data_IF_658753772027
#
_entry.id   IF_658753772027
#
_cell.length_a   1.000
_cell.length_b   1.000
_cell.length_c   1.000
_cell.angle_alpha   90.00
_cell.angle_beta   90.00
_cell.angle_gamma   90.00
#
_symmetry.space_group_name_H-M   'P 1'
#
loop_
_entity.id
_entity.type
_entity.pdbx_description
1 polymer ?
#
# COMPACT_ATOMS: atom_id res chain seq x y z
N UNK A 1 24.37 -24.53 0.01
CA UNK A 1 23.59 -23.36 1.34
C UNK A 1 23.82 -24.42 2.62
N UNK A 2 24.25 -23.78 3.38
CA UNK A 2 24.18 -24.44 5.15
C UNK A 2 22.93 -24.30 5.97
N UNK A 3 22.49 -25.21 6.73
CA UNK A 3 21.47 -25.33 7.41
C UNK A 3 20.89 -23.56 7.84
N UNK A 4 22.14 -22.87 8.61
CA UNK A 4 21.95 -21.57 9.36
C UNK A 4 21.80 -20.60 8.22
N UNK A 5 22.70 -20.28 6.87
CA UNK A 5 21.34 -19.62 5.95
C UNK A 5 20.20 -20.05 5.30
N UNK A 6 19.92 -21.12 5.57
CA UNK A 6 18.76 -21.61 5.30
C UNK A 6 17.55 -21.17 6.26
N UNK A 7 17.83 -21.13 7.36
CA UNK A 7 16.64 -20.56 8.84
C UNK A 7 17.19 -19.18 8.41
N UNK A 8 17.81 -18.42 8.07
CA UNK A 8 17.44 -17.05 8.26
C UNK A 8 17.26 -16.32 6.67
N UNK A 9 17.37 -17.17 5.27
CA UNK A 9 16.42 -17.18 4.51
C UNK A 9 15.20 -16.82 4.57
N UNK A 10 14.91 -18.57 5.33
CA UNK A 10 13.51 -18.52 5.95
C UNK A 10 12.51 -17.59 6.86
N UNK A 11 13.41 -17.07 7.35
CA UNK A 11 13.06 -15.58 8.70
C UNK A 11 12.27 -14.66 7.61
N UNK A 12 13.57 -14.52 7.06
CA UNK A 12 13.69 -13.20 6.10
C UNK A 12 12.95 -13.11 4.83
N UNK A 13 11.97 -14.17 4.26
CA UNK A 13 11.11 -14.40 3.45
C UNK A 13 9.89 -14.19 4.57
N UNK A 14 9.69 -14.93 5.24
CA UNK A 14 8.74 -14.72 6.26
C UNK A 14 8.43 -13.31 6.38
N UNK A 15 9.20 -12.65 7.25
CA UNK A 15 9.05 -11.33 7.31
C UNK A 15 8.88 -10.29 6.85
N UNK A 16 9.45 -10.51 5.23
CA UNK A 16 9.20 -9.73 3.87
C UNK A 16 7.98 -9.85 3.96
N UNK A 17 6.96 -11.14 3.82
CA UNK A 17 5.38 -11.51 3.56
C UNK A 17 4.68 -11.11 4.45
N UNK A 18 5.11 -10.88 5.49
CA UNK A 18 4.40 -10.32 6.87
C UNK A 18 4.18 -9.20 6.33
N UNK A 19 5.41 -8.30 5.93
CA UNK A 19 5.41 -6.58 6.05
C UNK A 19 4.64 -6.18 4.37
N UNK A 20 5.01 -6.73 3.63
CA UNK A 20 3.99 -6.96 2.30
C UNK A 20 2.47 -6.85 2.75
N UNK A 21 2.00 -7.81 3.35
CA UNK A 21 0.45 -7.69 3.66
C UNK A 21 0.27 -6.86 4.77
N UNK A 22 0.81 -5.85 5.84
CA UNK A 22 0.73 -5.09 6.50
C UNK A 22 0.60 -4.08 5.92
N UNK A 23 1.42 -3.68 4.71
CA UNK A 23 1.31 -2.64 4.17
C UNK A 23 0.14 -2.81 3.11
N UNK A 24 -0.61 -3.51 2.37
CA UNK A 24 -1.57 -4.39 1.60
C UNK A 24 -3.12 -3.73 2.57
N UNK A 25 -2.79 -4.33 3.79
CA UNK A 25 -3.87 -3.22 5.00
C UNK A 25 -3.88 -2.07 4.85
N UNK A 26 -2.89 -1.64 5.33
CA UNK A 26 -2.47 -0.25 5.73
C UNK A 26 -2.95 0.65 4.28
N UNK A 27 -3.25 0.09 2.76
CA UNK A 27 -3.25 0.95 1.45
C UNK A 27 -4.62 0.65 1.60
N UNK A 28 -5.55 -0.47 2.00
CA UNK A 28 -6.47 -0.29 1.65
C UNK A 28 -7.48 0.72 3.02
N UNK A 29 -6.85 0.80 4.07
CA UNK A 29 -7.34 2.05 4.63
C UNK A 29 -7.30 3.38 4.19
N UNK A 30 -5.89 3.61 4.23
CA UNK A 30 -5.43 4.55 3.32
C UNK A 30 -6.42 5.26 2.09
N UNK A 31 -7.03 4.08 0.95
CA UNK A 31 -7.77 3.90 -0.10
C UNK A 31 -9.16 4.70 0.19
N UNK A 32 -9.54 4.18 1.35
CA UNK A 32 -11.02 4.76 1.66
C UNK A 32 -10.86 6.15 2.25
N UNK A 33 -9.93 6.36 3.15
CA UNK A 33 -9.26 8.03 3.44
C UNK A 33 -9.38 8.72 2.39
N UNK A 34 -8.09 8.39 1.86
CA UNK A 34 -8.23 8.90 0.16
C UNK A 34 -9.96 8.84 -1.04
N UNK A 35 -10.30 8.40 -0.68
CA UNK A 35 -11.67 7.86 -1.63
C UNK A 35 -12.58 9.12 -1.20
N UNK A 36 -12.85 8.97 0.47
CA UNK A 36 -13.52 10.24 1.18
C UNK A 36 -13.04 11.55 0.99
N UNK A 37 -11.69 12.22 1.07
CA UNK A 37 -10.86 13.51 0.34
C UNK A 37 -11.43 13.79 -0.97
N UNK A 38 -11.40 12.95 -1.77
CA UNK A 38 -11.29 12.53 -2.92
C UNK A 38 -12.85 13.36 -3.93
N UNK A 39 -13.68 12.70 -3.26
CA UNK A 39 -15.10 12.95 -2.82
C UNK A 39 -15.58 14.34 -2.30
N UNK A 40 -15.03 14.97 -1.33
CA UNK A 40 -14.93 16.23 -0.92
C UNK A 40 -14.15 17.42 -2.10
N UNK A 41 -13.15 17.21 -2.25
CA UNK A 41 -12.34 17.32 -3.29
C UNK A 41 -13.41 17.97 -4.89
N UNK A 42 -14.09 16.85 -5.67
CA UNK A 42 -15.21 16.79 -6.01
C UNK A 42 -16.44 17.86 -5.97
N UNK A 43 -16.71 17.72 -4.61
CA UNK A 43 -17.89 18.39 -3.90
C UNK A 43 -17.21 20.33 -4.26
N UNK A 44 -16.37 20.53 -3.61
CA UNK A 44 -15.32 21.47 -3.40
C UNK A 44 -15.57 21.98 -5.04
N UNK A 45 -14.92 21.15 -6.12
CA UNK A 45 -15.05 22.22 -7.52
C UNK A 45 -16.47 22.19 -7.91
N UNK A 46 -16.98 21.40 -8.03
CA UNK A 46 -18.52 21.20 -7.94
C UNK A 46 -19.48 22.91 -7.58
N UNK A 47 -19.20 23.01 -6.43
CA UNK A 47 -19.85 24.10 -5.74
C UNK A 47 -18.95 25.59 -6.77
N UNK A 48 -17.88 25.28 -6.66
CA UNK A 48 -17.07 26.40 -7.27
C UNK A 48 -16.87 26.80 -8.96
N UNK A 49 -17.61 25.92 -9.52
CA UNK A 49 -18.23 25.83 -11.09
C UNK A 49 -19.54 26.62 -10.76
N UNK A 50 -20.89 25.78 -9.73
CA UNK A 50 -21.92 26.29 -10.43
C UNK A 50 -21.90 27.77 -9.60
N UNK A 51 -21.56 28.35 -8.54
CA UNK A 51 -21.11 29.56 -7.82
C UNK A 51 -20.61 30.80 -9.36
N UNK A 52 -19.60 29.93 -9.62
CA UNK A 52 -19.34 30.93 -11.06
C UNK A 52 -20.21 30.94 -12.16
N UNK A 53 -21.05 30.18 -12.41
CA UNK A 53 -21.99 30.50 -13.68
C UNK A 53 -23.09 31.00 -12.94
N UNK A 54 -23.68 31.00 -11.69
CA UNK A 54 -24.70 31.64 -10.91
C UNK A 54 -24.10 33.28 -10.65
N UNK A 55 -22.77 33.62 -11.14
CA UNK A 55 -22.21 34.92 -10.62
C UNK A 55 -22.19 35.12 -9.01
N UNK A 56 -22.36 34.15 -8.17
CA UNK A 56 -22.32 34.57 -6.69
C UNK A 56 -21.81 35.44 -6.28
N UNK A 57 -20.03 36.18 -7.41
CA UNK A 57 -19.33 36.80 -6.54
C UNK A 57 -18.22 37.28 -7.81
N UNK A 58 -17.72 38.32 -8.19
CA UNK A 58 -16.90 38.61 -9.27
C UNK A 58 -15.67 37.83 -8.75
N UNK A 59 -15.06 37.62 -7.76
CA UNK A 59 -13.92 36.74 -7.21
C UNK A 59 -13.93 35.42 -8.41
N UNK A 60 -12.66 34.93 -9.17
CA UNK A 60 -12.30 33.65 -9.70
C UNK A 60 -12.73 32.78 -8.93
N UNK A 61 -13.78 32.16 -8.26
CA UNK A 61 -14.05 31.02 -7.22
C UNK A 61 -14.08 29.68 -7.84
N UNK A 62 -14.12 29.80 -9.52
CA UNK A 62 -13.64 28.24 -9.87
C UNK A 62 -12.65 28.00 -9.76
N UNK A 63 -12.08 28.59 -10.20
CA UNK A 63 -10.01 28.69 -10.62
C UNK A 63 -9.72 28.28 -8.85
N UNK A 64 -10.26 29.42 -7.75
CA UNK A 64 -9.76 28.72 -6.22
C UNK A 64 -10.42 27.72 -6.06
N UNK A 65 -11.31 26.84 -6.51
CA UNK A 65 -11.84 25.63 -5.92
C UNK A 65 -11.64 24.47 -6.77
N UNK A 66 -11.07 25.00 -8.48
CA UNK A 66 -9.72 23.95 -8.94
C UNK A 66 -8.59 23.84 -7.97
N UNK A 67 -8.17 24.88 -7.82
CA UNK A 67 -6.98 24.94 -6.98
C UNK A 67 -6.93 24.02 -5.61
N UNK A 68 -8.13 24.50 -5.07
CA UNK A 68 -8.15 23.75 -3.64
C UNK A 68 -8.61 21.92 -3.57
N UNK A 69 -9.03 21.76 -4.67
CA UNK A 69 -9.90 20.20 -5.07
C UNK A 69 -7.89 20.08 -5.20
N UNK A 70 -7.38 20.56 -6.14
CA UNK A 70 -6.24 19.98 -6.81
C UNK A 70 -5.13 19.29 -5.47
N UNK A 71 -5.30 20.54 -4.59
CA UNK A 71 -4.17 20.55 -3.35
C UNK A 71 -5.14 18.99 -2.60
N UNK A 72 -6.12 18.95 -2.40
CA UNK A 72 -6.77 18.03 -1.51
C UNK A 72 -6.31 16.69 -2.00
N UNK A 73 -6.87 16.44 -3.17
CA UNK A 73 -6.20 15.39 -4.11
C UNK A 73 -4.84 14.70 -3.98
N UNK A 74 -4.14 15.57 -4.03
CA UNK A 74 -2.89 15.56 -4.01
C UNK A 74 -2.27 15.05 -2.26
N UNK A 75 -2.93 15.67 -1.55
CA UNK A 75 -2.34 14.87 -0.01
C UNK A 75 -3.36 13.54 0.21
N UNK A 76 -4.05 13.82 -0.21
CA UNK A 76 -5.19 12.05 -0.30
C UNK A 76 -4.07 10.93 -1.16
N UNK A 77 -3.50 11.49 -2.42
CA UNK A 77 -2.95 10.39 -3.23
C UNK A 77 -1.15 10.29 -2.53
N UNK A 78 -0.26 11.16 -2.20
CA UNK A 78 0.68 11.27 -1.12
C UNK A 78 0.87 10.00 -0.62
N UNK A 79 0.53 9.60 0.23
CA UNK A 79 0.78 8.37 1.14
C UNK A 79 0.38 6.94 0.35
N UNK A 80 -0.80 6.82 -0.34
CA UNK A 80 -0.88 5.44 -1.78
C UNK A 80 0.11 5.66 -2.30
N UNK A 81 0.93 6.57 -2.89
CA UNK A 81 2.03 6.52 -3.50
C UNK A 81 3.63 6.09 -2.69
N UNK A 82 3.41 6.83 -1.50
CA UNK A 82 4.69 6.03 -0.65
C UNK A 82 4.47 4.84 -0.01
N UNK A 83 3.29 4.19 -0.32
CA UNK A 83 2.55 2.61 0.34
C UNK A 83 3.05 1.66 -0.77
N UNK A 84 2.61 2.42 -1.57
CA UNK A 84 3.22 1.36 -3.58
C UNK A 84 4.53 1.52 -3.34
N UNK A 85 5.38 2.20 -3.77
CA UNK A 85 6.90 2.13 -3.13
C UNK A 85 7.72 1.09 -2.11
N UNK A 86 7.03 1.32 -1.36
CA UNK A 86 6.99 0.53 -0.14
C UNK A 86 7.26 -0.76 -0.80
N UNK A 87 5.77 -1.31 -1.04
CA UNK A 87 5.27 -2.51 -1.23
C UNK A 87 6.50 -3.19 -2.18
N UNK A 88 6.46 -2.24 -3.64
CA UNK A 88 7.21 -2.31 -4.47
C UNK A 88 9.12 -2.97 -4.55
N UNK A 89 9.26 -2.07 -3.01
CA UNK A 89 10.92 -2.49 -2.81
C UNK A 89 11.06 -3.73 -2.28
N UNK A 90 9.61 -4.15 -1.25
CA UNK A 90 9.63 -5.71 -0.54
C UNK A 90 9.45 -6.65 -1.57
N UNK A 91 8.57 -6.22 -2.62
CA UNK A 91 8.56 -7.12 -3.34
C UNK A 91 9.81 -7.57 -4.00
N UNK A 92 10.50 -6.71 -5.22
CA UNK A 92 12.02 -6.54 -5.32
C UNK A 92 13.00 -7.77 -4.25
N UNK A 93 13.04 -7.24 -3.20
CA UNK A 93 13.65 -8.01 -2.13
C UNK A 93 13.19 -9.41 -2.02
N UNK A 94 11.78 -9.96 -2.21
CA UNK A 94 11.26 -11.22 -1.97
C UNK A 94 11.64 -11.89 -3.44
N UNK A 95 11.80 -10.91 -4.01
CA UNK A 95 12.20 -11.91 -6.00
C UNK A 95 13.28 -12.29 -5.74
N UNK A 96 14.36 -11.44 -5.18
CA UNK A 96 15.71 -11.60 -5.33
C UNK A 96 16.11 -13.17 -4.45
N UNK A 97 15.55 -12.98 -2.90
CA UNK A 97 15.34 -13.84 -2.07
C UNK A 97 15.18 -15.18 -2.97
N UNK A 98 14.09 -15.01 -3.44
CA UNK A 98 13.20 -16.37 -4.61
C UNK A 98 14.80 -17.08 -5.84
N UNK A 99 15.30 -16.21 -5.88
CA UNK A 99 16.25 -15.96 -6.87
C UNK A 99 17.10 -16.85 -6.24
N UNK A 100 17.87 -16.54 -5.00
CA UNK A 100 18.57 -16.96 -4.52
C UNK A 100 18.64 -18.56 -3.95
N UNK A 101 17.13 -19.07 -3.53
CA UNK A 101 16.55 -20.49 -3.39
C UNK A 101 16.81 -21.25 -4.20
N UNK A 102 16.27 -20.72 -5.79
CA UNK A 102 15.93 -21.46 -7.10
C UNK A 102 17.72 -21.52 -7.82
N UNK A 103 18.55 -20.83 -7.23
CA UNK A 103 19.98 -21.14 -7.65
C UNK A 103 20.45 -22.41 -6.71
N UNK A 104 19.78 -22.28 -5.86
CA UNK A 104 20.26 -23.39 -4.51
C UNK A 104 19.41 -24.84 -4.88
N UNK A 105 18.30 -25.37 -5.80
CA UNK A 105 17.46 -25.81 -6.18
C UNK A 105 16.25 -25.98 -5.09
N UNK A 106 16.13 -24.75 -4.03
CA UNK A 106 15.13 -24.85 -3.19
C UNK A 106 14.06 -23.89 -3.61
N UNK A 107 12.68 -24.11 -3.38
CA UNK A 107 11.74 -23.46 -3.16
C UNK A 107 11.04 -23.23 -1.97
N UNK A 108 10.17 -22.45 -1.68
CA UNK A 108 9.10 -22.62 -0.51
C UNK A 108 7.67 -22.09 -0.42
N UNK A 109 7.06 -22.57 -0.26
CA UNK A 109 5.40 -22.77 0.24
C UNK A 109 5.55 -21.99 1.50
N UNK A 110 4.64 -20.76 1.10
CA UNK A 110 4.50 -19.74 2.84
C UNK A 110 3.04 -19.46 2.44
N UNK A 111 2.10 -19.44 3.66
CA UNK A 111 1.15 -19.38 3.97
C UNK A 111 0.96 -18.42 5.47
N UNK A 112 0.64 -17.11 4.70
CA UNK A 112 1.21 -15.70 5.36
C UNK A 112 -0.42 -15.25 5.91
N UNK A 113 -1.06 -14.81 6.48
CA UNK A 113 -2.30 -14.01 6.88
C UNK A 113 -2.16 -12.78 7.87
N UNK A 114 -2.53 -11.66 7.85
CA UNK A 114 -2.27 -10.53 8.54
C UNK A 114 -3.89 -9.93 8.78
N UNK A 115 -4.10 -9.93 9.85
CA UNK A 115 -5.53 -8.68 9.96
C UNK A 115 -5.22 -7.95 11.39
N UNK A 116 -6.42 -7.50 11.21
CA UNK A 116 -6.30 -6.26 12.36
C UNK A 116 -7.47 -7.02 13.51
N UNK A 117 -6.95 -6.47 14.76
CA UNK A 117 -7.76 -7.09 15.63
C UNK A 117 -8.87 -5.82 16.37
N UNK A 118 -10.03 -5.95 17.10
CA UNK A 118 -10.91 -4.97 17.42
C UNK A 118 -10.17 -3.31 17.75
N UNK A 119 -8.70 -3.68 18.71
CA UNK A 119 -8.15 -2.56 19.03
C UNK A 119 -7.15 -1.72 17.73
N UNK A 120 -7.46 -1.84 16.45
CA UNK A 120 -6.20 -2.16 15.48
C UNK A 120 -5.23 -2.76 15.41
N UNK A 121 -4.41 -3.77 16.14
CA UNK A 121 -3.28 -4.14 16.09
C UNK A 121 -3.33 -5.23 15.52
N UNK A 122 -1.82 -5.35 15.00
CA UNK A 122 -1.99 -6.66 13.55
C UNK A 122 -1.50 -7.77 14.30
N UNK A 123 -2.59 -8.69 14.05
CA UNK A 123 -2.49 -10.07 14.18
C UNK A 123 -1.79 -10.73 12.93
N UNK A 124 -0.87 -11.59 13.42
CA UNK A 124 0.13 -11.91 12.41
C UNK A 124 -0.22 -13.75 12.46
N UNK A 125 -0.59 -14.57 11.50
CA UNK A 125 -0.27 -16.12 11.00
C UNK A 125 0.55 -16.02 10.17
N UNK A 126 1.57 -17.19 10.70
CA UNK A 126 2.72 -17.28 9.22
C UNK A 126 3.23 -18.37 9.27
N UNK A 127 3.38 -19.13 8.37
CA UNK A 127 3.59 -20.62 8.02
C UNK A 127 4.94 -20.36 6.90
N UNK A 128 5.69 -21.43 6.88
CA UNK A 128 6.71 -21.67 5.53
C UNK A 128 7.05 -23.00 5.92
N UNK A 129 7.17 -23.47 4.71
CA UNK A 129 7.99 -24.71 4.18
C UNK A 129 8.87 -24.70 3.13
N UNK A 130 10.02 -24.94 3.57
CA UNK A 130 11.00 -25.30 2.20
C UNK A 130 11.29 -26.80 1.98
N UNK A 131 10.79 -26.57 0.28
CA UNK A 131 11.02 -27.82 -0.45
C UNK A 131 12.42 -27.95 -1.07
N UNK A 132 13.02 -29.20 -1.90
CA UNK A 132 13.94 -29.21 -2.75
C UNK A 132 12.81 -29.45 -4.34
N UNK A 133 13.38 -28.83 -4.89
CA UNK A 133 13.20 -28.38 -6.94
C UNK A 133 13.47 -30.23 -6.90
N UNK A 134 12.48 -30.81 -7.57
CA UNK A 134 12.74 -32.27 -7.80
C UNK A 134 13.02 -32.12 -9.58
#
# INVERSE_FOLDING_TARGET
MNEEEKQAIQIEILNTLVDIKKLQLTRKSLLKEASVLGIIALGIMGVGAYGSMERWTDFPIFQAAIAAGGILLAIAFRPLQQCKGEIDLYEKKLSELESLLKKNNLEYKADVRVSRDSKGEYVVQKSIKIGTIK
#
